data_IF_002463695270
#
_entry.id   IF_002463695270
#
_cell.length_a   1.000
_cell.length_b   1.000
_cell.length_c   1.000
_cell.angle_alpha   90.00
_cell.angle_beta   90.00
_cell.angle_gamma   90.00
#
_symmetry.space_group_name_H-M   'P 1'
#
loop_
_entity.id
_entity.type
_entity.pdbx_description
1 polymer ?
#
# COMPACT_ATOMS: atom_id res chain seq x y z
N UNK A 1 3.76 8.74 16.12
CA UNK A 1 4.18 7.07 16.25
C UNK A 1 5.26 6.74 15.73
N UNK A 2 6.27 6.02 16.19
CA UNK A 2 6.93 5.12 14.94
C UNK A 2 6.47 4.88 13.84
N UNK A 3 7.18 5.33 12.70
CA UNK A 3 7.09 4.87 11.83
C UNK A 3 7.04 3.51 11.31
N UNK A 4 8.16 2.84 11.85
CA UNK A 4 7.99 1.75 10.94
C UNK A 4 6.53 0.89 11.88
N UNK A 5 6.57 0.50 13.41
CA UNK A 5 5.30 0.44 13.92
C UNK A 5 4.15 0.75 12.99
N UNK A 6 4.13 2.17 12.78
CA UNK A 6 2.84 2.50 11.39
C UNK A 6 2.65 1.86 10.40
N UNK A 7 4.04 1.41 9.53
CA UNK A 7 4.09 0.88 8.52
C UNK A 7 3.44 -0.74 8.39
N UNK A 8 3.93 -1.22 9.80
CA UNK A 8 3.27 -2.78 9.90
C UNK A 8 2.67 -2.76 10.30
N UNK A 9 1.39 -1.85 10.74
CA UNK A 9 -0.16 -1.86 11.25
C UNK A 9 -0.26 -1.96 9.55
N UNK A 10 -0.37 -1.39 8.96
CA UNK A 10 -0.94 -1.09 7.64
C UNK A 10 -0.33 -2.18 5.99
N UNK A 11 0.77 -2.83 6.41
CA UNK A 11 1.11 -3.90 5.92
C UNK A 11 0.59 -5.11 6.14
N UNK A 12 0.23 -5.27 7.67
CA UNK A 12 0.02 -6.73 8.50
C UNK A 12 -1.15 -7.09 7.31
N UNK A 13 -2.09 -6.78 7.31
CA UNK A 13 -3.48 -7.08 7.07
C UNK A 13 -3.92 -7.59 5.62
N UNK A 14 -3.48 -7.02 4.33
CA UNK A 14 -2.66 -8.19 3.20
C UNK A 14 -1.44 -9.27 3.26
N UNK A 15 -0.72 -8.64 4.08
CA UNK A 15 -0.06 -9.71 4.36
C UNK A 15 -0.12 -11.28 4.92
N UNK A 16 -0.83 -11.09 6.04
CA UNK A 16 -1.66 -12.14 6.79
C UNK A 16 -2.95 -13.32 5.52
N UNK A 17 -2.75 -12.23 4.49
CA UNK A 17 -3.84 -12.35 3.54
C UNK A 17 -2.93 -12.94 2.21
N UNK A 18 -1.26 -13.08 2.12
CA UNK A 18 -0.29 -13.65 1.64
C UNK A 18 -0.10 -12.88 0.14
N UNK A 19 -1.49 -11.80 0.22
CA UNK A 19 -1.33 -10.81 -1.12
C UNK A 19 0.27 -10.30 -1.41
N UNK A 20 0.85 -9.63 0.04
CA UNK A 20 2.01 -9.23 -0.32
C UNK A 20 3.18 -9.08 0.84
N UNK A 21 3.81 -8.83 0.39
CA UNK A 21 5.18 -9.11 1.49
C UNK A 21 6.03 -10.25 1.83
N UNK A 22 6.74 -10.66 2.78
CA UNK A 22 7.42 -11.71 3.11
C UNK A 22 6.19 -12.77 3.82
N UNK A 23 6.81 -14.23 3.47
CA UNK A 23 5.90 -15.11 4.57
C UNK A 23 6.54 -15.01 6.20
N UNK A 24 6.09 -13.85 6.41
CA UNK A 24 6.54 -13.56 7.91
C UNK A 24 5.52 -12.79 9.10
N UNK A 25 4.18 -13.38 8.42
CA UNK A 25 3.17 -12.37 9.34
C UNK A 25 3.13 -13.02 10.56
N UNK A 26 3.17 -13.43 11.22
CA UNK A 26 3.72 -13.93 12.68
C UNK A 26 4.48 -13.55 13.26
N UNK A 27 5.75 -13.06 12.67
CA UNK A 27 6.98 -12.27 13.02
C UNK A 27 6.55 -11.27 12.93
N UNK A 28 5.82 -10.35 12.05
CA UNK A 28 4.93 -8.98 12.26
C UNK A 28 3.96 -8.42 12.96
N UNK A 29 2.98 -9.97 13.13
CA UNK A 29 1.97 -10.10 14.25
C UNK A 29 2.92 -10.16 15.92
N UNK A 30 3.49 -10.44 15.92
CA UNK A 30 4.59 -10.78 17.16
C UNK A 30 4.79 -9.41 17.32
N UNK A 31 5.71 -8.54 17.00
CA UNK A 31 5.97 -7.44 17.01
C UNK A 31 4.87 -5.87 17.35
N UNK A 32 3.78 -6.41 16.23
CA UNK A 32 2.38 -5.37 16.96
C UNK A 32 1.83 -5.37 18.12
N UNK A 33 2.04 -6.69 18.42
CA UNK A 33 1.23 -7.33 19.98
C UNK A 33 2.58 -6.66 21.05
N UNK A 34 3.55 -6.59 20.86
CA UNK A 34 4.80 -6.04 21.52
C UNK A 34 4.30 -3.99 21.74
N UNK A 35 4.33 -3.86 20.51
CA UNK A 35 3.89 -2.70 20.16
C UNK A 35 5.58 -1.63 20.11
N UNK A 36 6.74 -2.93 20.10
CA UNK A 36 7.71 -2.10 19.66
C UNK A 36 8.51 -2.49 18.25
N UNK A 37 9.66 -1.66 17.83
CA UNK A 37 10.06 -1.54 16.49
C UNK A 37 11.26 -2.04 16.96
N UNK A 38 12.55 -2.61 16.19
CA UNK A 38 13.64 -2.88 16.03
C UNK A 38 14.33 -2.82 14.36
N UNK A 39 15.86 -3.36 14.32
CA UNK A 39 16.13 -3.17 13.05
C UNK A 39 15.30 -5.09 12.44
N UNK A 40 15.30 -5.67 13.05
CA UNK A 40 14.30 -7.00 12.82
C UNK A 40 12.99 -6.57 11.58
N UNK A 41 12.55 -5.91 12.88
CA UNK A 41 11.07 -5.85 12.05
C UNK A 41 11.39 -4.80 10.41
N UNK A 42 12.45 -3.51 10.44
CA UNK A 42 12.53 -3.09 9.61
C UNK A 42 13.02 -3.57 8.26
N UNK A 43 13.89 -4.67 8.67
CA UNK A 43 14.36 -5.80 7.35
C UNK A 43 12.76 -6.77 7.22
N UNK A 44 12.30 -7.09 7.73
CA UNK A 44 10.88 -7.21 7.28
C UNK A 44 9.87 -6.59 6.67
N UNK A 45 10.15 -5.34 6.73
CA UNK A 45 9.03 -4.57 6.01
C UNK A 45 9.84 -4.02 4.97
N UNK A 46 11.26 -4.26 4.58
CA UNK A 46 12.07 -3.72 3.45
C UNK A 46 11.86 -4.88 2.48
N UNK A 47 11.74 -6.57 3.06
CA UNK A 47 11.55 -7.10 1.72
C UNK A 47 9.75 -7.04 0.86
N UNK A 48 8.94 -6.13 1.39
CA UNK A 48 7.84 -6.02 0.61
C UNK A 48 8.00 -5.09 -0.39
N UNK A 49 8.04 -6.08 -1.81
CA UNK A 49 8.68 -5.80 -3.28
C UNK A 49 7.92 -4.40 -3.67
N UNK A 50 7.09 -4.30 -3.40
CA UNK A 50 5.95 -3.34 -3.46
C UNK A 50 6.51 -1.72 -2.91
N UNK A 51 5.63 -1.87 -1.73
CA UNK A 51 5.19 -0.56 -0.39
C UNK A 51 6.98 0.01 -0.43
N UNK A 52 7.92 -0.63 -0.37
CA UNK A 52 9.13 -0.54 0.04
C UNK A 52 9.51 0.58 -1.08
N UNK A 53 10.14 0.33 -2.29
CA UNK A 53 9.94 1.00 -3.30
C UNK A 53 8.89 2.35 -3.13
N UNK A 54 8.14 2.51 -2.87
CA UNK A 54 7.19 3.87 -2.95
C UNK A 54 7.90 4.31 -1.79
N UNK A 55 7.81 4.11 -0.70
CA UNK A 55 8.00 4.59 0.64
C UNK A 55 10.05 5.18 0.35
N UNK A 56 10.68 4.39 -0.85
CA UNK A 56 11.98 5.31 -1.18
C UNK A 56 11.64 6.22 -1.99
N UNK A 57 10.90 6.37 -2.84
CA UNK A 57 10.45 7.44 -3.88
C UNK A 57 9.87 8.52 -3.01
N UNK A 58 9.19 8.32 -2.26
CA UNK A 58 8.67 9.51 -1.59
C UNK A 58 9.18 10.28 -0.74
N UNK A 59 10.29 9.13 0.14
CA UNK A 59 11.39 10.17 1.02
C UNK A 59 12.55 10.93 0.05
N UNK A 60 12.67 10.03 -0.91
CA UNK A 60 14.16 10.74 -1.82
C UNK A 60 13.22 11.91 -2.32
N UNK A 61 12.29 12.12 -2.69
CA UNK A 61 11.62 13.53 -3.63
C UNK A 61 11.31 14.20 -2.61
N UNK A 62 11.32 14.13 -1.21
CA UNK A 62 11.41 15.32 -0.10
C UNK A 62 12.69 15.43 0.74
N UNK A 63 13.44 14.71 -0.08
CA UNK A 63 14.95 14.61 0.86
C UNK A 63 14.92 14.20 1.92
N UNK A 64 14.51 13.02 2.43
CA UNK A 64 14.39 12.66 3.90
C UNK A 64 15.55 10.93 2.98
N UNK A 65 16.36 10.76 4.42
CA UNK A 65 17.12 9.53 4.31
C UNK A 65 16.82 8.58 4.67
N UNK A 66 15.37 8.30 5.46
CA UNK A 66 14.55 7.06 6.25
C UNK A 66 13.66 6.89 5.16
N UNK A 67 13.13 5.95 4.65
CA UNK A 67 11.95 5.58 3.85
C UNK A 67 10.73 5.20 5.05
N UNK A 68 10.96 4.99 6.20
CA UNK A 68 10.21 4.68 7.30
C UNK A 68 10.22 6.16 8.13
N UNK A 69 10.31 7.00 8.20
CA UNK A 69 9.78 8.27 8.49
C UNK A 69 8.65 8.15 8.49
N UNK A 70 7.85 8.49 9.71
CA UNK A 70 6.59 8.66 9.72
C UNK A 70 5.39 9.74 8.70
N UNK A 71 5.96 10.71 7.96
CA UNK A 71 5.36 11.57 7.30
C UNK A 71 5.39 10.47 5.74
N UNK A 72 6.48 9.98 5.76
CA UNK A 72 6.35 8.81 4.64
C UNK A 72 5.87 7.74 4.20
N UNK A 73 5.58 7.30 5.52
CA UNK A 73 4.89 6.07 5.86
C UNK A 73 3.42 6.47 5.62
N UNK A 74 3.36 7.48 6.43
CA UNK A 74 1.74 8.55 6.21
C UNK A 74 0.94 8.67 5.20
N UNK A 75 2.27 9.40 4.01
CA UNK A 75 2.09 9.83 2.84
C UNK A 75 1.22 8.69 1.68
N UNK A 76 2.24 7.38 2.25
CA UNK A 76 1.92 6.30 1.30
C UNK A 76 0.85 5.34 1.94
N UNK A 77 0.66 5.33 2.84
CA UNK A 77 -0.79 4.75 3.02
C UNK A 77 -2.25 5.71 3.32
N UNK A 78 -2.35 6.76 3.54
CA UNK A 78 -3.42 7.57 3.80
C UNK A 78 -3.14 9.20 3.43
N UNK A 79 -2.39 9.39 2.81
CA UNK A 79 -1.86 10.88 2.24
C UNK A 79 -1.61 11.57 3.04
N UNK A 80 -0.39 12.80 1.98
CA UNK A 80 -0.25 13.80 3.04
C UNK A 80 0.36 14.68 1.83
N UNK A 81 1.05 16.05 2.42
CA UNK A 81 1.38 16.92 1.49
C UNK A 81 2.74 16.18 0.75
N UNK A 82 3.39 14.91 1.34
CA UNK A 82 4.70 14.98 0.73
C UNK A 82 4.58 14.56 -1.00
N UNK A 83 3.00 13.56 -1.38
CA UNK A 83 3.32 12.97 -2.29
C UNK A 83 3.42 13.80 -3.24
N UNK A 84 2.53 15.65 -2.94
CA UNK A 84 3.22 17.01 -4.18
C UNK A 84 4.60 16.71 -4.60
N UNK A 85 5.26 16.53 -3.96
CA UNK A 85 6.93 16.60 -4.29
C UNK A 85 7.15 15.69 -5.02
N UNK A 86 6.40 14.24 -5.07
CA UNK A 86 6.69 13.77 -6.25
C UNK A 86 6.69 14.03 -7.48
N UNK A 87 7.61 14.62 -8.33
CA UNK A 87 7.64 14.58 -10.00
C UNK A 87 6.84 13.49 -10.77
N UNK A 88 5.74 14.17 -11.48
CA UNK A 88 5.76 12.73 -12.73
C UNK A 88 6.32 11.81 -13.46
N UNK A 89 7.86 12.45 -13.69
CA UNK A 89 8.98 11.58 -14.37
C UNK A 89 9.63 10.54 -13.21
N UNK A 90 10.00 10.71 -12.31
CA UNK A 90 10.14 10.31 -11.25
C UNK A 90 9.13 8.77 -11.04
N UNK A 91 8.09 9.35 -10.68
CA UNK A 91 6.92 8.42 -10.40
C UNK A 91 6.68 7.00 -11.63
N UNK A 92 7.00 8.46 -12.67
CA UNK A 92 6.86 7.11 -14.07
C UNK A 92 8.18 6.07 -14.21
N UNK A 93 9.21 6.19 -13.62
CA UNK A 93 10.31 5.52 -13.96
C UNK A 93 10.30 4.56 -13.23
N UNK A 94 9.77 4.80 -11.71
CA UNK A 94 9.38 4.39 -10.61
C UNK A 94 8.33 2.95 -10.83
N UNK A 95 7.82 3.23 -11.80
CA UNK A 95 6.34 2.04 -11.91
C UNK A 95 7.26 1.43 -13.31
N UNK A 96 7.95 2.20 -14.27
CA UNK A 96 8.78 1.22 -15.57
C UNK A 96 9.85 0.38 -14.68
N UNK A 97 10.77 0.78 -14.24
CA UNK A 97 11.96 0.35 -14.02
C UNK A 97 12.08 -0.18 -12.74
N UNK A 98 11.74 0.48 -11.88
CA UNK A 98 11.61 0.24 -10.34
C UNK A 98 10.97 -1.14 -10.16
N UNK A 99 9.82 -1.21 -10.40
CA UNK A 99 8.51 -1.96 -9.82
C UNK A 99 8.62 -2.31 -11.19
N UNK A 100 9.13 -2.10 -12.63
CA UNK A 100 8.94 -3.00 -13.99
C UNK A 100 7.46 -3.49 -14.26
N UNK A 101 6.45 -2.33 -13.84
CA UNK A 101 5.47 -2.59 -14.83
C UNK A 101 4.66 -3.16 -15.58
N UNK A 102 5.35 -2.28 -16.67
CA UNK A 102 5.74 -2.37 -18.38
C UNK A 102 5.88 -3.72 -19.08
N UNK A 103 6.32 -5.11 -17.83
CA UNK A 103 6.82 -6.19 -18.18
C UNK A 103 5.93 -7.30 -17.97
N UNK A 104 5.18 -6.79 -16.37
CA UNK A 104 4.46 -7.44 -15.48
C UNK A 104 3.03 -7.09 -15.86
N UNK A 105 2.57 -6.15 -16.29
CA UNK A 105 0.99 -5.78 -16.96
C UNK A 105 0.76 -5.85 -19.01
N UNK A 106 2.22 -5.48 -19.42
CA UNK A 106 2.54 -5.31 -20.67
C UNK A 106 2.15 -3.94 -21.19
N UNK A 107 2.72 -3.48 -22.22
CA UNK A 107 3.16 -1.96 -22.88
C UNK A 107 1.65 -1.71 -22.74
N UNK A 108 0.52 -1.88 -23.45
CA UNK A 108 -0.50 -1.29 -23.66
C UNK A 108 -1.18 -0.96 -22.64
N UNK A 109 -1.90 -2.02 -21.40
CA UNK A 109 -2.24 -1.77 -19.85
C UNK A 109 -0.98 -0.33 -19.05
N UNK A 110 -0.01 -0.64 -19.65
CA UNK A 110 0.94 0.13 -18.33
C UNK A 110 0.51 1.69 -19.44
N UNK A 111 0.12 2.08 -20.74
CA UNK A 111 -0.03 3.18 -21.15
C UNK A 111 -0.96 3.73 -20.59
N UNK A 112 -2.11 2.71 -19.85
CA UNK A 112 -3.76 3.52 -19.66
C UNK A 112 -3.31 3.20 -17.93
N UNK A 113 -2.34 2.72 -17.70
CA UNK A 113 -1.75 3.49 -16.28
C UNK A 113 -0.48 4.30 -16.08
N UNK A 114 0.03 4.92 -16.95
CA UNK A 114 0.44 6.21 -17.33
C UNK A 114 0.24 7.41 -17.68
N UNK A 115 -1.21 7.31 -18.42
CA UNK A 115 -2.55 8.22 -18.73
C UNK A 115 -2.77 8.76 -17.35
N UNK A 116 -2.76 8.29 -16.26
CA UNK A 116 -3.27 8.53 -14.44
C UNK A 116 -2.08 9.42 -13.88
N UNK A 117 -0.91 9.32 -14.32
CA UNK A 117 0.07 10.48 -14.32
C UNK A 117 0.08 11.00 -14.83
N UNK A 118 -0.60 11.43 -16.04
CA UNK A 118 -1.27 12.58 -16.96
C UNK A 118 -2.22 13.71 -16.01
N UNK A 119 -3.26 12.88 -15.54
CA UNK A 119 -4.32 13.30 -14.76
C UNK A 119 -3.72 13.55 -13.46
N UNK A 120 -2.95 13.28 -12.65
CA UNK A 120 -2.45 13.87 -11.51
C UNK A 120 -2.49 12.87 -10.35
N UNK A 121 -2.37 11.75 -10.96
CA UNK A 121 -2.13 10.47 -10.22
C UNK A 121 -0.73 10.29 -9.06
N UNK A 122 -0.83 10.06 -7.83
CA UNK A 122 -0.10 10.26 -7.30
C UNK A 122 0.70 8.94 -6.49
N UNK A 123 1.46 8.74 -5.65
CA UNK A 123 2.85 7.47 -5.37
C UNK A 123 1.88 6.82 -4.14
N UNK A 124 0.49 6.97 -4.02
CA UNK A 124 -0.03 6.33 -2.92
C UNK A 124 -0.49 4.71 -2.87
N UNK A 125 -0.93 4.64 -1.40
CA UNK A 125 -1.35 2.97 -1.91
C UNK A 125 -2.73 2.90 -2.19
N UNK A 126 -3.67 3.38 -2.30
CA UNK A 126 -4.92 3.26 -3.25
C UNK A 126 -4.16 3.29 -4.86
N UNK A 127 -3.44 4.11 -5.22
CA UNK A 127 -3.36 3.91 -6.62
C UNK A 127 -2.82 2.75 -7.10
N UNK A 128 -2.01 2.01 -6.29
CA UNK A 128 -1.75 0.88 -6.68
C UNK A 128 -2.82 -0.39 -6.30
N UNK A 129 -3.71 -0.37 -5.78
CA UNK A 129 -4.70 -1.28 -5.31
C UNK A 129 -5.76 -0.86 -6.24
N UNK A 130 -6.10 0.49 -6.94
CA UNK A 130 -7.18 0.73 -7.73
C UNK A 130 -6.60 0.42 -9.24
N UNK A 131 -5.35 0.91 -9.58
CA UNK A 131 -4.83 1.16 -11.01
C UNK A 131 -3.99 0.19 -11.53
N UNK A 132 -3.31 -0.63 -10.58
CA UNK A 132 -2.29 -1.41 -11.17
C UNK A 132 -3.33 -2.91 -10.74
N UNK A 133 -4.35 -3.67 -11.66
CA UNK A 133 -4.94 -4.96 -11.26
C UNK A 133 -4.42 -5.71 -11.25
N UNK A 134 -2.88 -6.19 -11.08
CA UNK A 134 -2.42 -7.61 -10.66
C UNK A 134 -1.61 -7.13 -10.19
N UNK A 135 -1.91 -8.40 -9.07
CA UNK A 135 -1.44 -8.41 -7.69
C UNK A 135 -0.04 -8.70 -8.00
N UNK A 136 1.24 -7.65 -7.76
CA UNK A 136 2.66 -7.54 -7.65
C UNK A 136 3.20 -8.50 -6.49
N UNK A 137 2.67 -9.07 -5.63
CA UNK A 137 3.59 -10.07 -4.22
C UNK A 137 3.41 -11.01 -4.57
N UNK A 138 3.06 -12.00 -3.93
CA UNK A 138 3.51 -13.89 -3.58
C UNK A 138 2.66 -14.05 -4.75
N UNK A 139 1.68 -14.10 -5.07
CA UNK A 139 1.16 -14.61 -6.46
C UNK A 139 0.47 -13.74 -7.78
N UNK A 140 1.12 -13.56 -9.13
CA UNK A 140 0.64 -12.72 -9.97
C UNK A 140 -0.75 -12.97 -10.38
N UNK A 141 -1.72 -12.39 -10.01
CA UNK A 141 -3.10 -12.80 -9.94
C UNK A 141 -3.97 -11.13 -10.12
N UNK A 142 -4.96 -11.51 -11.12
CA UNK A 142 -5.61 -10.19 -10.99
C UNK A 142 -6.57 -10.13 -9.66
N UNK A 143 -6.37 -8.65 -9.44
CA UNK A 143 -7.17 -8.42 -8.68
C UNK A 143 -8.72 -8.84 -8.24
N UNK A 144 -9.74 -9.19 -7.72
CA UNK A 144 -10.86 -9.58 -7.44
C UNK A 144 -11.52 -8.15 -6.50
N UNK A 145 -13.06 -7.51 -6.48
CA UNK A 145 -13.40 -6.65 -5.87
C UNK A 145 -12.91 -6.80 -4.00
N UNK A 146 -13.31 -8.17 -3.99
CA UNK A 146 -12.80 -8.88 -2.37
C UNK A 146 -11.52 -8.22 -2.57
N UNK A 147 -10.41 -8.61 -3.06
CA UNK A 147 -8.92 -8.55 -2.92
C UNK A 147 -8.44 -6.90 -2.87
N UNK A 148 -8.97 -6.30 -3.49
CA UNK A 148 -9.03 -4.78 -3.58
C UNK A 148 -9.97 -3.71 -2.01
N UNK A 149 -10.93 -4.46 -1.87
CA UNK A 149 -11.77 -3.94 -0.88
C UNK A 149 -10.55 -4.74 0.89
N UNK A 150 -10.54 -5.72 0.42
CA UNK A 150 -9.05 -6.30 1.84
C UNK A 150 -7.71 -5.42 1.78
N UNK A 151 -7.20 -4.78 0.55
CA UNK A 151 -5.86 -4.54 0.26
C UNK A 151 -6.19 -2.93 0.62
N UNK A 152 -6.97 -1.73 0.46
CA UNK A 152 -7.36 -0.65 1.06
C UNK A 152 -7.29 -0.71 1.99
N UNK A 153 -7.01 1.19 2.33
CA UNK A 153 -7.04 1.49 3.54
C UNK A 153 -8.68 1.96 3.77
N UNK A 154 -9.44 1.41 4.68
CA UNK A 154 -11.15 1.83 4.76
C UNK A 154 -10.92 2.18 6.51
N UNK A 155 -11.96 2.92 6.92
CA UNK A 155 -12.34 3.02 8.32
C UNK A 155 -13.82 2.08 8.15
N UNK A 156 -14.21 2.24 9.55
CA UNK A 156 -15.20 2.29 10.45
C UNK A 156 -15.38 2.65 11.68
N UNK A 157 -17.36 2.90 12.08
CA UNK A 157 -17.29 3.10 13.29
C UNK A 157 -17.18 2.19 14.23
N UNK A 158 -16.70 1.95 15.38
CA UNK A 158 -16.74 0.93 16.07
C UNK A 158 -18.20 1.46 16.77
N UNK A 159 -19.16 -0.05 17.03
CA UNK A 159 -20.58 -0.34 17.48
C UNK A 159 -20.44 -1.10 18.57
N UNK A 160 -19.87 -1.88 18.91
CA UNK A 160 -19.25 -2.72 20.05
C UNK A 160 -17.97 -3.28 20.28
N UNK A 161 -17.69 -3.31 21.79
CA UNK A 161 -16.02 -3.69 22.31
C UNK A 161 -16.84 -4.97 22.85
N UNK A 162 -16.49 -6.17 22.70
CA UNK A 162 -16.52 -7.55 23.58
C UNK A 162 -15.28 -8.11 24.10
N UNK A 163 -14.31 -7.75 25.28
CA UNK A 163 -13.36 -9.12 25.22
C UNK A 163 -12.53 -7.98 23.81
N UNK A 164 -11.92 -9.12 23.06
CA UNK A 164 -10.61 -8.80 22.37
C UNK A 164 -11.34 -8.72 21.12
N UNK A 165 -12.38 -8.52 20.61
CA UNK A 165 -13.58 -8.52 19.34
C UNK A 165 -14.23 -7.22 19.60
N UNK A 166 -13.83 -6.56 18.13
CA UNK A 166 -15.04 -5.48 18.33
C UNK A 166 -15.68 -5.45 16.56
N UNK A 167 -16.23 -4.97 17.02
CA UNK A 167 -17.77 -4.80 15.75
C UNK A 167 -17.99 -3.65 15.44
N UNK A 168 -17.52 -3.61 13.93
CA UNK A 168 -17.61 -1.90 13.27
C UNK A 168 -18.73 -1.87 12.15
N UNK A 169 -18.98 -0.87 12.42
CA UNK A 169 -20.17 -0.46 10.68
C UNK A 169 -18.86 0.02 9.97
N UNK A 170 -18.75 -0.48 8.69
CA UNK A 170 -18.06 0.08 7.53
C UNK A 170 -18.84 -0.13 6.42
N UNK A 171 -18.21 1.14 5.22
CA UNK A 171 -18.66 0.63 3.78
C UNK A 171 -17.60 -0.47 3.19
N UNK A 172 -18.17 -1.28 2.58
CA UNK A 172 -17.48 -2.00 1.69
C UNK A 172 -16.86 -1.57 0.14
N UNK A 173 -16.22 -2.23 -0.51
CA UNK A 173 -16.56 -2.17 -2.01
C UNK A 173 -17.48 -2.64 -2.22
N UNK A 174 -18.18 -2.15 -3.62
CA UNK A 174 -19.16 -2.28 -4.13
C UNK A 174 -18.78 -2.14 -5.80
N UNK A 175 -19.23 -2.93 -6.79
CA UNK A 175 -19.17 -2.75 -8.11
C UNK A 175 -20.63 -2.25 -8.59
N UNK A 176 -20.76 -0.85 -9.18
CA UNK A 176 -22.39 -0.33 -9.27
C UNK A 176 -22.14 -0.20 -11.36
N UNK A 177 -22.38 -0.61 -11.95
CA UNK A 177 -22.48 0.03 -13.46
C UNK A 177 -21.12 -0.06 -13.78
N UNK A 178 -20.39 -0.77 -13.71
CA UNK A 178 -18.55 -1.59 -13.89
C UNK A 178 -17.51 0.00 -13.03
N UNK A 179 -18.37 0.72 -12.21
CA UNK A 179 -18.28 1.50 -11.17
C UNK A 179 -17.69 0.93 -10.06
N UNK A 180 -16.67 1.40 -9.13
CA UNK A 180 -16.01 1.05 -7.93
C UNK A 180 -17.04 1.92 -7.41
N UNK A 181 -17.20 1.58 -6.21
CA UNK A 181 -18.27 2.82 -5.12
C UNK A 181 -18.24 2.17 -3.80
N UNK A 182 -18.67 2.64 -2.72
CA UNK A 182 -18.33 2.54 -1.11
C UNK A 182 -19.99 2.07 -1.14
N UNK A 183 -20.41 1.32 -0.10
CA UNK A 183 -21.62 0.78 0.64
C UNK A 183 -22.26 -0.17 0.75
#
# INVERSE_FOLDING_TARGET
MDGILRCSRYAFGPNRLHYCGPDANSEILAYLRQGESDPGLESLLSMFRTMYPYLQLIAEANGLADPFDEQVVEAYWIGNRLLEAVGRKPFYRHLSETLGMRRRIGGRAFNLVTDKLAAGALPHHSFHVFDIWKRTGNTETEHTLESMDSCRISWGRVTAVDGPSVTLLSEPLLLREGKLTLG
#
